data_IF_567980426006
#
_entry.id   IF_567980426006
#
_cell.length_a   1.000
_cell.length_b   1.000
_cell.length_c   1.000
_cell.angle_alpha   90.00
_cell.angle_beta   90.00
_cell.angle_gamma   90.00
#
_symmetry.space_group_name_H-M   'P 1'
#
loop_
_entity.id
_entity.type
_entity.pdbx_description
1 polymer ?
#
# COMPACT_ATOMS: atom_id res chain seq x y z
N UNK A 1 10.77 26.94 -17.03
CA UNK A 1 9.60 27.27 -17.43
C UNK A 1 8.26 26.33 -16.68
N UNK A 2 7.60 27.11 -16.55
CA UNK A 2 6.70 26.88 -15.56
C UNK A 2 5.55 26.45 -16.05
N UNK A 3 4.73 25.20 -15.54
CA UNK A 3 3.94 24.68 -16.39
C UNK A 3 2.94 25.37 -15.14
N UNK A 4 2.11 25.56 -16.30
CA UNK A 4 0.63 26.20 -15.78
C UNK A 4 -0.65 24.80 -15.21
N UNK A 5 -0.82 24.45 -13.86
CA UNK A 5 -1.69 23.21 -13.93
C UNK A 5 -3.01 24.25 -14.25
N UNK A 6 -3.46 23.97 -15.53
CA UNK A 6 -4.83 24.27 -15.43
C UNK A 6 -6.18 23.31 -14.34
N UNK A 7 -7.29 23.56 -14.50
CA UNK A 7 -7.76 22.92 -13.53
C UNK A 7 -8.71 22.27 -14.54
N UNK A 8 -8.66 20.91 -13.97
CA UNK A 8 -9.93 20.26 -14.90
C UNK A 8 -10.74 20.42 -14.59
N UNK A 9 -12.09 20.28 -15.91
CA UNK A 9 -13.35 21.31 -16.12
C UNK A 9 -14.07 20.08 -15.50
N UNK A 10 -15.08 20.17 -13.81
CA UNK A 10 -15.64 19.34 -13.93
C UNK A 10 -15.99 17.70 -14.74
N UNK A 11 -15.70 17.00 -14.77
CA UNK A 11 -16.17 16.07 -15.44
C UNK A 11 -17.68 15.33 -15.03
N UNK A 12 -18.65 15.67 -16.16
CA UNK A 12 -19.84 15.36 -15.84
C UNK A 12 -19.65 13.57 -15.71
N UNK A 13 -20.54 13.16 -14.43
CA UNK A 13 -20.01 12.08 -13.78
C UNK A 13 -20.47 11.06 -14.95
N UNK A 14 -19.36 10.10 -15.00
CA UNK A 14 -19.81 8.87 -15.94
C UNK A 14 -20.93 8.28 -15.89
N UNK A 15 -21.97 8.13 -17.36
CA UNK A 15 -23.33 7.60 -17.01
C UNK A 15 -23.10 6.52 -16.54
N UNK A 16 -23.94 6.14 -15.65
CA UNK A 16 -23.97 5.20 -14.65
C UNK A 16 -24.50 3.95 -15.70
N UNK A 17 -23.31 2.62 -15.54
CA UNK A 17 -23.51 1.33 -16.73
C UNK A 17 -25.36 0.84 -16.66
N UNK A 18 -25.57 1.20 -17.70
CA UNK A 18 -27.07 0.32 -18.16
C UNK A 18 -27.40 -1.25 -17.61
N UNK A 19 -28.01 -1.58 -16.78
CA UNK A 19 -27.63 -3.34 -16.18
C UNK A 19 -27.72 -3.85 -17.23
N UNK A 20 -27.18 -4.60 -17.38
CA UNK A 20 -26.81 -5.80 -18.34
C UNK A 20 -28.30 -6.46 -18.59
N UNK A 21 -27.96 -7.02 -19.75
CA UNK A 21 -29.76 -7.54 -19.86
C UNK A 21 -29.17 -9.07 -20.14
N UNK A 22 -29.17 -9.97 -19.03
CA UNK A 22 -28.89 -11.61 -19.37
C UNK A 22 -29.84 -12.31 -20.54
N UNK A 23 -29.41 -13.17 -20.74
CA UNK A 23 -30.15 -14.33 -21.81
C UNK A 23 -30.69 -15.28 -21.27
N UNK A 24 -29.75 -16.02 -20.16
CA UNK A 24 -29.79 -16.92 -19.30
C UNK A 24 -30.21 -16.29 -17.92
N UNK A 25 -30.71 -16.96 -17.09
CA UNK A 25 -30.77 -15.93 -15.80
C UNK A 25 -31.09 -17.43 -15.01
N UNK A 26 -30.25 -17.67 -13.29
CA UNK A 26 -30.32 -19.06 -12.74
C UNK A 26 -31.62 -19.25 -12.59
N UNK A 27 -32.73 -18.23 -12.12
CA UNK A 27 -33.88 -18.51 -11.47
C UNK A 27 -34.63 -19.19 -12.36
N UNK A 28 -34.54 -19.24 -14.08
CA UNK A 28 -34.88 -19.66 -15.22
C UNK A 28 -34.53 -20.99 -14.92
N UNK A 29 -33.97 -21.30 -14.26
CA UNK A 29 -33.00 -22.94 -14.21
C UNK A 29 -32.90 -23.56 -15.73
N UNK A 30 -32.16 -22.97 -16.44
CA UNK A 30 -31.93 -23.12 -18.14
C UNK A 30 -30.85 -24.38 -18.07
N UNK A 31 -30.86 -25.30 -18.77
CA UNK A 31 -30.74 -26.21 -19.13
C UNK A 31 -28.83 -25.85 -19.65
N UNK A 32 -28.17 -26.36 -18.63
CA UNK A 32 -26.71 -25.68 -18.86
C UNK A 32 -26.06 -26.26 -20.55
N UNK A 33 -26.59 -27.26 -20.89
CA UNK A 33 -25.74 -27.98 -22.50
C UNK A 33 -26.66 -27.31 -23.36
N UNK A 34 -28.06 -26.60 -23.08
CA UNK A 34 -28.47 -25.62 -24.33
C UNK A 34 -27.56 -24.23 -24.27
N UNK A 35 -27.72 -24.03 -23.30
CA UNK A 35 -26.31 -22.13 -22.95
C UNK A 35 -25.15 -22.94 -24.04
N UNK A 36 -24.10 -24.05 -23.24
CA UNK A 36 -22.99 -24.97 -24.58
C UNK A 36 -23.57 -24.88 -25.96
N UNK A 37 -24.22 -24.82 -26.29
CA UNK A 37 -24.82 -25.24 -27.82
C UNK A 37 -25.07 -23.68 -28.34
N UNK A 38 -25.19 -22.89 -27.66
CA UNK A 38 -25.82 -21.24 -28.05
C UNK A 38 -24.74 -20.43 -28.08
N UNK A 39 -23.72 -20.76 -27.18
CA UNK A 39 -22.32 -20.61 -27.22
C UNK A 39 -21.28 -20.97 -28.16
N UNK A 40 -21.41 -22.18 -28.42
CA UNK A 40 -21.03 -22.57 -30.05
C UNK A 40 -21.43 -21.95 -31.24
N UNK A 41 -22.91 -21.63 -30.87
CA UNK A 41 -23.68 -20.96 -32.02
C UNK A 41 -23.50 -19.31 -32.03
N UNK A 42 -22.11 -19.00 -31.11
CA UNK A 42 -22.26 -17.37 -31.17
C UNK A 42 -22.53 -16.18 -30.15
N UNK A 43 -23.40 -17.63 -29.04
CA UNK A 43 -23.61 -16.51 -28.04
C UNK A 43 -22.41 -15.84 -27.22
N UNK A 44 -22.50 -14.64 -26.89
CA UNK A 44 -21.32 -14.00 -26.26
C UNK A 44 -21.25 -14.23 -24.49
N UNK A 45 -20.45 -14.70 -23.64
CA UNK A 45 -20.49 -15.08 -22.28
C UNK A 45 -21.09 -14.26 -21.69
N UNK A 46 -21.04 -12.84 -22.02
CA UNK A 46 -21.28 -12.00 -21.27
C UNK A 46 -22.96 -11.41 -21.24
N UNK A 47 -23.52 -12.33 -21.90
CA UNK A 47 -25.21 -12.57 -21.79
C UNK A 47 -25.48 -13.72 -20.92
N UNK A 48 -24.46 -14.43 -20.34
CA UNK A 48 -25.19 -15.48 -19.34
C UNK A 48 -24.69 -14.87 -17.71
N UNK A 49 -26.12 -14.90 -17.35
CA UNK A 49 -25.75 -14.70 -16.11
C UNK A 49 -24.42 -15.12 -15.22
N UNK A 50 -23.23 -14.50 -13.89
CA UNK A 50 -22.43 -15.04 -13.59
C UNK A 50 -22.54 -16.47 -12.83
N UNK A 51 -23.44 -16.42 -11.98
CA UNK A 51 -24.18 -17.48 -11.04
C UNK A 51 -24.35 -18.71 -11.18
N UNK A 52 -24.40 -18.71 -12.69
CA UNK A 52 -24.40 -19.82 -14.05
C UNK A 52 -23.00 -20.83 -14.33
N UNK A 53 -22.03 -19.82 -13.84
CA UNK A 53 -20.54 -19.71 -14.69
C UNK A 53 -19.71 -21.15 -13.66
N UNK A 54 -20.20 -21.70 -12.18
CA UNK A 54 -19.37 -22.68 -11.96
C UNK A 54 -20.27 -23.99 -12.14
N UNK A 55 -21.41 -23.92 -12.67
CA UNK A 55 -21.77 -25.02 -13.58
C UNK A 55 -21.26 -25.41 -14.54
N UNK A 56 -21.07 -23.85 -15.68
CA UNK A 56 -20.74 -24.01 -16.89
C UNK A 56 -19.71 -24.63 -17.55
N UNK A 57 -18.68 -24.08 -16.37
CA UNK A 57 -17.35 -24.28 -16.57
C UNK A 57 -16.38 -25.37 -16.66
N UNK A 58 -17.32 -27.05 -16.06
CA UNK A 58 -16.61 -28.17 -16.22
C UNK A 58 -17.46 -28.90 -17.34
N UNK A 59 -18.73 -28.18 -18.12
CA UNK A 59 -19.14 -28.66 -19.50
C UNK A 59 -18.64 -27.87 -20.05
N UNK A 60 -18.31 -26.81 -20.21
CA UNK A 60 -17.12 -26.22 -21.16
C UNK A 60 -15.84 -26.47 -21.70
N UNK A 61 -15.49 -27.09 -21.10
CA UNK A 61 -13.99 -27.91 -20.67
C UNK A 61 -14.09 -28.93 -21.04
N UNK A 62 -14.89 -29.80 -20.99
CA UNK A 62 -15.31 -31.13 -22.04
C UNK A 62 -15.56 -30.75 -22.97
N UNK A 63 -16.47 -30.05 -23.62
CA UNK A 63 -16.70 -29.98 -24.58
C UNK A 63 -16.05 -29.42 -25.77
N UNK A 64 -15.33 -28.20 -24.99
CA UNK A 64 -14.06 -27.97 -25.71
C UNK A 64 -13.09 -28.77 -26.16
N UNK A 65 -12.71 -29.82 -24.97
CA UNK A 65 -11.96 -31.14 -25.57
C UNK A 65 -12.44 -31.89 -27.07
N UNK A 66 -13.61 -32.55 -26.53
CA UNK A 66 -14.12 -33.27 -27.42
C UNK A 66 -14.71 -32.92 -28.97
N UNK A 67 -14.62 -31.42 -28.96
CA UNK A 67 -14.49 -30.64 -30.07
C UNK A 67 -13.09 -30.40 -31.00
N UNK A 68 -11.96 -30.21 -30.07
CA UNK A 68 -10.47 -29.90 -30.77
C UNK A 68 -10.40 -31.85 -31.37
N UNK A 69 -10.51 -32.77 -30.76
CA UNK A 69 -10.31 -33.91 -30.87
C UNK A 69 -11.66 -34.25 -32.33
N UNK A 70 -12.42 -33.46 -32.88
CA UNK A 70 -13.63 -33.62 -33.77
C UNK A 70 -12.45 -32.21 -34.67
N UNK A 71 -11.66 -31.59 -34.66
CA UNK A 71 -11.05 -30.73 -35.26
C UNK A 71 -11.94 -29.52 -35.70
N UNK A 72 -13.11 -29.19 -34.99
CA UNK A 72 -14.11 -27.99 -35.22
C UNK A 72 -13.31 -27.04 -34.52
N UNK A 73 -12.36 -26.46 -35.48
CA UNK A 73 -11.97 -24.81 -34.48
C UNK A 73 -12.56 -23.84 -34.32
N UNK A 74 -13.59 -23.02 -35.04
CA UNK A 74 -14.11 -21.96 -34.47
C UNK A 74 -15.00 -22.56 -33.28
N UNK A 75 -15.32 -23.36 -33.38
CA UNK A 75 -16.38 -23.66 -32.43
C UNK A 75 -15.68 -24.46 -30.77
N UNK A 76 -14.48 -24.94 -31.37
CA UNK A 76 -13.59 -25.04 -29.93
C UNK A 76 -12.83 -22.86 -29.74
N UNK A 77 -13.06 -22.43 -30.36
CA UNK A 77 -12.47 -21.03 -30.16
C UNK A 77 -13.53 -20.63 -29.02
N UNK A 78 -14.56 -20.52 -30.02
CA UNK A 78 -15.29 -19.90 -29.56
C UNK A 78 -15.68 -20.21 -27.23
N UNK A 79 -15.84 -21.53 -27.48
CA UNK A 79 -15.76 -22.29 -26.22
C UNK A 79 -14.69 -21.86 -25.20
N UNK A 80 -13.54 -21.82 -25.84
CA UNK A 80 -12.26 -21.61 -24.95
C UNK A 80 -12.15 -19.92 -24.74
N UNK A 81 -12.53 -19.39 -25.69
CA UNK A 81 -12.97 -17.50 -25.53
C UNK A 81 -13.41 -17.66 -23.77
N UNK A 82 -15.26 -18.22 -23.64
CA UNK A 82 -16.16 -18.26 -23.13
C UNK A 82 -15.09 -18.89 -21.50
N UNK A 83 -14.30 -19.27 -21.67
CA UNK A 83 -13.60 -20.10 -20.29
C UNK A 83 -12.59 -19.62 -20.11
N UNK A 84 -11.70 -18.71 -21.27
CA UNK A 84 -11.06 -17.82 -20.65
C UNK A 84 -11.93 -16.40 -19.56
N UNK A 85 -12.53 -16.33 -20.13
CA UNK A 85 -13.34 -14.88 -19.74
C UNK A 85 -13.92 -15.00 -18.08
N UNK A 86 -14.42 -16.77 -18.01
CA UNK A 86 -14.73 -17.30 -16.45
C UNK A 86 -13.63 -17.17 -15.87
N UNK A 87 -12.63 -17.61 -16.30
CA UNK A 87 -11.38 -17.66 -15.36
C UNK A 87 -10.69 -16.66 -15.11
N UNK A 88 -10.80 -15.55 -15.64
CA UNK A 88 -10.34 -13.92 -15.55
C UNK A 88 -11.37 -12.88 -15.58
N UNK A 89 -12.75 -13.63 -14.91
CA UNK A 89 -13.81 -12.54 -14.43
C UNK A 89 -13.61 -12.43 -12.81
N UNK A 90 -12.66 -11.41 -13.16
CA UNK A 90 -12.89 -10.88 -11.13
C UNK A 90 -14.28 -10.10 -10.73
N UNK A 91 -14.38 -10.76 -9.62
CA UNK A 91 -15.67 -10.73 -8.62
C UNK A 91 -16.20 -9.13 -8.51
N UNK A 92 -14.86 -8.43 -8.47
CA UNK A 92 -15.18 -6.64 -8.16
C UNK A 92 -15.70 -5.88 -9.31
N UNK A 93 -15.86 -6.35 -10.61
CA UNK A 93 -16.21 -5.26 -11.59
C UNK A 93 -17.62 -5.25 -11.50
N UNK A 94 -18.94 -6.27 -11.48
CA UNK A 94 -20.07 -6.12 -11.69
C UNK A 94 -20.74 -5.47 -10.15
N UNK A 95 -21.47 -4.17 -10.12
CA UNK A 95 -21.91 -3.77 -9.01
C UNK A 95 -23.27 -4.51 -8.29
N UNK A 96 -23.55 -5.71 -9.54
CA UNK A 96 -24.96 -6.25 -8.69
C UNK A 96 -23.91 -7.38 -7.69
N UNK A 97 -22.92 -7.65 -7.80
CA UNK A 97 -22.48 -8.92 -6.93
C UNK A 97 -21.45 -8.11 -5.81
N UNK A 98 -21.41 -7.44 -5.18
CA UNK A 98 -21.49 -6.26 -4.28
C UNK A 98 -22.28 -6.48 -3.28
N UNK A 99 -23.52 -7.20 -3.41
CA UNK A 99 -24.63 -7.30 -2.44
C UNK A 99 -24.81 -9.09 -2.30
N UNK A 100 -24.36 -9.38 -0.70
CA UNK A 100 -24.09 -11.10 -0.84
C UNK A 100 -25.75 -11.63 -1.07
N UNK A 101 -25.47 -12.90 -1.24
CA UNK A 101 -27.01 -13.61 -1.95
C UNK A 101 -28.14 -13.70 -0.59
N UNK A 102 -27.80 -13.01 0.60
CA UNK A 102 -28.67 -13.16 1.59
C UNK A 102 -29.44 -11.28 1.47
N UNK A 103 -28.72 -10.42 0.53
CA UNK A 103 -29.06 -9.21 0.66
C UNK A 103 -30.14 -9.12 -0.34
N UNK A 104 -29.93 -10.39 -1.85
CA UNK A 104 -30.84 -10.01 -2.41
C UNK A 104 -32.13 -11.05 -2.10
N UNK A 105 -31.76 -12.36 -1.54
CA UNK A 105 -33.05 -12.73 -1.00
C UNK A 105 -33.86 -12.45 0.09
N UNK A 106 -33.39 -11.33 0.86
CA UNK A 106 -33.87 -10.75 2.05
C UNK A 106 -34.63 -9.38 1.22
N UNK A 107 -34.62 -9.02 0.47
CA UNK A 107 -35.14 -7.91 -0.57
C UNK A 107 -36.42 -8.52 -1.06
N UNK A 108 -36.03 -10.13 -1.76
CA UNK A 108 -37.69 -10.56 -2.48
C UNK A 108 -38.52 -11.51 -1.79
N UNK A 109 -37.88 -11.70 -0.61
CA UNK A 109 -38.58 -11.71 1.16
C UNK A 109 -39.28 -10.61 1.63
N UNK A 110 -40.00 -9.06 1.35
CA UNK A 110 -40.65 -8.84 1.91
C UNK A 110 -41.60 -9.31 1.32
N UNK A 111 -42.45 -10.33 2.51
CA UNK A 111 -43.34 -11.52 2.53
C UNK A 111 -44.52 -10.12 3.05
N UNK A 112 -45.46 -10.33 2.12
CA UNK A 112 -46.48 -9.59 2.08
C UNK A 112 -47.04 -9.22 3.31
N UNK A 113 -46.61 -8.08 4.43
CA UNK A 113 -47.16 -7.60 5.48
C UNK A 113 -47.97 -7.92 5.56
N UNK A 114 -48.57 -9.19 6.53
CA UNK A 114 -50.19 -8.84 6.81
C UNK A 114 -51.11 -7.71 7.78
N UNK A 115 -51.83 -7.21 6.89
CA UNK A 115 -53.29 -5.60 7.58
C UNK A 115 -53.21 -6.00 8.82
N UNK A 116 -53.52 -7.51 9.50
CA UNK A 116 -53.22 -7.72 10.99
C UNK A 116 -52.21 -7.12 11.34
N UNK A 117 -50.87 -7.39 11.19
CA UNK A 117 -49.86 -7.17 11.42
C UNK A 117 -49.29 -5.25 11.74
N UNK A 118 -49.77 -4.72 10.67
CA UNK A 118 -49.55 -3.13 10.70
C UNK A 118 -50.74 -2.92 11.58
N UNK A 119 -52.00 -3.13 12.01
CA UNK A 119 -53.01 -2.82 12.55
C UNK A 119 -52.36 -3.03 14.21
N UNK A 120 -52.09 -4.42 14.81
CA UNK A 120 -51.23 -4.21 15.96
C UNK A 120 -50.25 -3.25 15.81
N UNK A 121 -49.49 -2.69 14.78
CA UNK A 121 -48.46 -2.32 15.17
C UNK A 121 -48.71 -0.45 15.14
N UNK A 122 -50.06 -0.54 15.18
CA UNK A 122 -50.21 0.74 14.89
C UNK A 122 -50.92 1.00 16.27
N UNK A 123 -51.70 0.18 16.96
CA UNK A 123 -52.45 -0.19 17.92
C UNK A 123 -50.73 0.25 18.71
N UNK A 124 -50.04 -0.91 18.67
CA UNK A 124 -48.71 -0.35 19.94
C UNK A 124 -48.43 0.98 19.76
N UNK A 125 -48.32 1.66 18.50
CA UNK A 125 -47.58 3.05 18.18
C UNK A 125 -48.62 3.81 19.05
N UNK A 126 -50.07 4.10 19.14
CA UNK A 126 -50.87 4.96 19.64
C UNK A 126 -50.77 4.87 20.87
N UNK A 127 -51.01 3.70 21.22
CA UNK A 127 -50.56 3.31 23.12
C UNK A 127 -48.81 3.71 23.77
N UNK A 128 -48.40 4.00 22.62
CA UNK A 128 -47.00 4.31 22.79
C UNK A 128 -45.66 3.52 23.11
N UNK A 129 -45.98 2.42 22.87
CA UNK A 129 -45.42 1.22 22.67
C UNK A 129 -44.15 0.95 21.87
N UNK A 130 -43.17 2.06 21.26
CA UNK A 130 -42.65 1.81 20.12
C UNK A 130 -41.23 0.32 20.36
N UNK A 131 -41.13 0.30 21.50
CA UNK A 131 -40.21 -0.95 21.87
C UNK A 131 -40.28 -1.95 21.00
N UNK A 132 -42.05 -2.07 21.17
CA UNK A 132 -42.56 -3.61 20.62
C UNK A 132 -42.54 -3.90 19.12
N UNK A 133 -42.20 -2.18 18.30
CA UNK A 133 -42.59 -2.32 16.78
C UNK A 133 -41.49 -2.51 15.79
N UNK A 134 -41.31 -3.43 14.85
CA UNK A 134 -40.02 -3.25 13.92
C UNK A 134 -39.80 -2.40 13.20
N UNK A 135 -38.21 -1.59 13.09
CA UNK A 135 -37.95 -0.60 12.54
C UNK A 135 -38.24 -0.74 11.44
N UNK A 136 -38.09 -1.80 10.50
CA UNK A 136 -38.71 -1.67 9.35
C UNK A 136 -40.04 -1.59 8.99
N UNK A 137 -41.12 -1.45 9.81
CA UNK A 137 -42.51 -1.25 9.20
C UNK A 137 -43.10 0.12 9.59
N UNK A 138 -41.52 1.18 10.02
CA UNK A 138 -41.82 2.36 10.32
C UNK A 138 -42.29 3.59 9.44
N UNK A 139 -41.92 3.65 7.81
CA UNK A 139 -42.00 3.90 6.96
C UNK A 139 -43.62 3.29 6.51
N UNK A 140 -44.04 2.18 6.68
CA UNK A 140 -45.47 1.69 6.17
C UNK A 140 -46.71 2.04 7.46
N UNK A 141 -46.20 2.33 8.51
CA UNK A 141 -46.66 2.28 9.76
C UNK A 141 -47.46 4.07 9.82
N UNK A 142 -45.42 4.97 9.37
CA UNK A 142 -46.40 6.38 9.39
C UNK A 142 -47.51 6.60 8.30
N UNK A 143 -47.37 5.87 7.30
CA UNK A 143 -48.28 6.53 6.30
C UNK A 143 -49.61 5.64 6.69
N UNK A 144 -49.45 4.68 7.19
CA UNK A 144 -51.24 4.28 7.64
C UNK A 144 -51.36 5.46 9.01
N UNK A 145 -50.65 5.35 9.71
CA UNK A 145 -51.18 6.49 11.10
C UNK A 145 -51.30 8.28 10.08
N UNK A 146 -50.86 8.18 8.86
CA UNK A 146 -51.22 9.77 7.96
C UNK A 146 -52.68 9.49 7.88
N UNK A 147 -53.31 8.17 7.13
CA UNK A 147 -54.64 7.99 6.94
C UNK A 147 -55.34 8.03 8.06
N UNK A 148 -55.54 7.44 9.07
CA UNK A 148 -55.73 7.54 10.07
C UNK A 148 -56.52 8.57 10.99
N UNK A 149 -55.25 9.65 11.01
CA UNK A 149 -55.71 11.06 11.05
C UNK A 149 -56.95 11.59 10.06
N UNK A 150 -56.14 12.15 8.81
CA UNK A 150 -57.34 12.25 7.75
C UNK A 150 -58.36 11.62 7.68
N UNK A 151 -58.41 10.62 7.97
CA UNK A 151 -59.87 9.90 8.05
C UNK A 151 -60.31 10.48 9.32
N UNK A 152 -60.41 10.30 10.78
CA UNK A 152 -60.32 10.84 11.61
C UNK A 152 -60.73 12.33 11.51
N UNK A 153 -59.96 13.38 11.09
CA UNK A 153 -60.45 14.25 10.86
C UNK A 153 -61.64 14.66 10.19
N UNK A 154 -61.89 13.65 8.68
CA UNK A 154 -62.84 13.67 8.42
C UNK A 154 -64.41 14.01 8.93
N UNK A 155 -64.30 12.97 9.68
CA UNK A 155 -65.34 11.99 10.68
C UNK A 155 -65.53 13.24 12.12
N UNK A 156 -64.69 14.36 12.26
CA UNK A 156 -64.20 15.37 13.62
C UNK A 156 -64.42 14.99 14.37
N UNK A 157 -63.46 13.36 15.16
CA UNK A 157 -62.89 12.97 15.72
C UNK A 157 -61.79 13.39 16.10
N UNK A 158 -61.42 14.47 16.64
CA UNK A 158 -59.78 15.08 17.03
C UNK A 158 -59.16 14.87 18.21
N UNK A 159 -59.66 13.41 18.62
CA UNK A 159 -59.00 12.90 19.85
C UNK A 159 -57.86 12.16 19.12
N UNK A 160 -58.37 10.84 18.54
CA UNK A 160 -57.96 10.13 17.58
C UNK A 160 -57.04 10.46 16.35
N UNK A 161 -57.42 11.79 15.72
CA UNK A 161 -56.02 12.82 14.74
C UNK A 161 -55.25 12.92 15.46
N UNK A 162 -55.51 13.33 17.04
CA UNK A 162 -54.32 13.91 17.41
C UNK A 162 -53.54 13.11 18.07
N UNK A 163 -54.02 12.15 18.57
CA UNK A 163 -53.22 10.42 18.89
C UNK A 163 -51.82 10.03 17.92
N UNK A 164 -53.36 10.12 16.49
CA UNK A 164 -52.31 9.98 15.31
C UNK A 164 -51.12 10.52 14.79
N UNK A 165 -51.39 11.66 14.88
CA UNK A 165 -50.38 12.46 14.95
C UNK A 165 -49.08 12.39 15.54
N UNK A 166 -49.02 12.29 16.87
CA UNK A 166 -48.40 12.27 17.55
C UNK A 166 -47.39 11.09 17.49
N UNK A 167 -48.47 9.78 17.13
CA UNK A 167 -47.58 8.57 17.04
C UNK A 167 -46.96 8.55 15.89
N UNK A 168 -47.35 9.34 14.80
CA UNK A 168 -46.74 9.63 13.86
C UNK A 168 -45.34 10.56 13.37
N UNK A 169 -45.29 11.63 14.34
CA UNK A 169 -44.30 12.21 14.53
C UNK A 169 -43.49 11.55 15.25
N UNK A 170 -43.45 10.63 16.31
CA UNK A 170 -42.59 9.83 16.87
C UNK A 170 -42.19 8.83 15.78
N UNK A 171 -42.78 7.67 15.29
CA UNK A 171 -42.28 7.00 14.51
C UNK A 171 -41.50 7.13 13.44
N UNK A 172 -41.76 8.65 12.63
CA UNK A 172 -41.13 9.58 11.61
C UNK A 172 -39.48 9.63 12.63
N UNK A 173 -39.74 10.21 13.81
CA UNK A 173 -38.05 10.68 14.68
C UNK A 173 -38.24 9.27 14.71
N UNK A 174 -38.09 8.11 14.95
CA UNK A 174 -37.18 7.06 15.42
C UNK A 174 -36.81 6.41 14.01
N UNK A 175 -37.52 6.39 13.03
CA UNK A 175 -37.14 6.36 11.34
C UNK A 175 -35.91 6.75 11.14
N UNK A 176 -36.00 8.01 11.50
CA UNK A 176 -34.62 8.69 11.21
C UNK A 176 -34.01 8.36 11.68
N UNK A 177 -33.65 8.32 13.35
CA UNK A 177 -32.91 8.04 14.54
C UNK A 177 -32.17 6.66 13.74
N UNK A 178 -33.00 5.55 13.42
CA UNK A 178 -32.29 4.18 12.94
C UNK A 178 -31.86 4.28 11.52
N UNK A 179 -32.08 5.53 10.45
CA UNK A 179 -31.68 5.46 9.53
C UNK A 179 -30.35 6.11 9.47
N UNK A 180 -30.57 6.96 10.43
CA UNK A 180 -28.73 7.68 11.31
C UNK A 180 -27.54 6.71 11.60
N UNK A 181 -28.57 6.15 12.61
CA UNK A 181 -27.78 4.87 13.16
C UNK A 181 -27.05 4.01 12.56
N UNK A 182 -27.50 3.47 11.30
CA UNK A 182 -27.07 2.33 10.01
C UNK A 182 -26.28 3.12 9.48
N UNK A 183 -26.62 4.62 8.81
CA UNK A 183 -25.55 5.56 8.47
C UNK A 183 -24.24 5.74 9.10
N UNK A 184 -24.51 5.89 10.23
CA UNK A 184 -23.25 5.99 11.20
C UNK A 184 -22.45 5.07 12.04
N UNK A 185 -22.85 3.91 11.53
CA UNK A 185 -22.35 2.45 12.38
C UNK A 185 -21.66 1.81 10.92
N UNK A 186 -22.19 2.24 9.83
CA UNK A 186 -21.71 1.52 8.63
C UNK A 186 -20.27 3.09 8.34
N UNK A 187 -20.36 3.88 8.31
CA UNK A 187 -19.42 5.23 8.01
C UNK A 187 -18.22 4.54 9.60
N UNK A 188 -18.17 4.01 10.90
CA UNK A 188 -17.55 3.58 11.68
C UNK A 188 -16.68 2.03 10.90
N UNK A 189 -17.50 1.18 10.32
CA UNK A 189 -17.20 0.38 10.02
C UNK A 189 -15.99 0.35 8.41
N UNK A 190 -16.85 1.18 7.69
CA UNK A 190 -15.98 1.52 6.50
C UNK A 190 -14.37 2.42 7.48
N UNK A 191 -14.45 3.44 8.27
CA UNK A 191 -13.35 3.84 8.56
C UNK A 191 -12.55 2.48 9.24
N UNK A 192 -12.78 1.76 9.92
CA UNK A 192 -12.26 1.25 11.01
C UNK A 192 -11.31 -0.21 9.73
N UNK A 193 -12.03 -0.51 9.05
CA UNK A 193 -11.70 -1.47 7.71
C UNK A 193 -10.37 -0.57 6.85
N UNK A 194 -10.83 0.65 7.04
CA UNK A 194 -9.24 1.74 6.23
C UNK A 194 -8.16 1.70 7.20
N UNK A 195 -8.97 1.62 8.35
CA UNK A 195 -7.40 1.90 9.37
C UNK A 195 -6.82 0.63 9.47
N UNK A 196 -7.06 -0.69 9.12
CA UNK A 196 -6.30 -2.20 9.49
C UNK A 196 -5.72 -2.40 7.90
N UNK A 197 -6.44 -2.18 7.09
CA UNK A 197 -5.93 -1.98 5.75
C UNK A 197 -4.32 -0.88 6.02
N UNK A 198 -4.41 0.29 6.13
CA UNK A 198 -3.43 0.84 6.37
C UNK A 198 -2.31 1.33 7.63
N UNK A 199 -2.87 -0.06 8.74
CA UNK A 199 -1.78 -0.76 9.70
C UNK A 199 -0.94 -1.89 9.26
N UNK A 200 -1.49 -3.24 8.23
CA UNK A 200 -0.74 -4.07 7.31
C UNK A 200 -0.11 -3.46 6.23
N UNK A 201 -0.32 -2.46 5.64
CA UNK A 201 0.52 -1.31 4.81
C UNK A 201 1.28 -0.89 5.54
N UNK A 202 1.80 -0.58 6.65
CA UNK A 202 2.27 0.08 6.97
C UNK A 202 3.47 -0.86 7.87
N UNK A 203 2.96 -2.22 8.39
CA UNK A 203 3.88 -3.16 8.34
C UNK A 203 5.03 -3.97 7.34
N UNK A 204 4.19 -4.11 6.15
CA UNK A 204 4.77 -4.36 4.78
C UNK A 204 5.68 -3.26 4.62
N UNK A 205 5.45 -1.78 4.62
CA UNK A 205 6.67 -1.07 4.31
C UNK A 205 7.49 -0.65 5.25
N UNK A 206 7.56 -1.34 6.19
CA UNK A 206 8.85 -1.23 7.38
C UNK A 206 9.64 -2.52 7.16
N UNK A 207 9.03 -3.25 6.68
CA UNK A 207 9.61 -4.82 5.93
C UNK A 207 10.24 -4.33 4.95
N UNK A 208 10.10 -4.04 4.36
CA UNK A 208 10.31 -3.81 2.58
C UNK A 208 11.41 -2.70 2.76
N UNK A 209 11.44 -1.56 3.64
CA UNK A 209 13.05 -1.26 4.25
C UNK A 209 13.76 -1.48 4.62
N UNK A 210 13.40 -2.00 6.00
CA UNK A 210 14.56 -3.58 6.82
C UNK A 210 15.40 -4.20 5.25
N UNK A 211 14.70 -4.63 4.69
CA UNK A 211 15.41 -5.73 3.94
C UNK A 211 15.92 -5.31 3.07
N UNK A 212 15.70 -3.98 2.43
CA UNK A 212 16.25 -3.20 1.89
C UNK A 212 17.87 -2.74 2.37
N UNK A 213 17.95 -2.01 3.96
CA UNK A 213 18.48 -1.41 4.16
C UNK A 213 20.02 -2.40 4.58
N UNK A 214 19.28 -3.69 5.01
CA UNK A 214 20.05 -5.03 5.16
C UNK A 214 20.51 -5.88 3.64
N UNK A 215 20.00 -5.34 2.78
CA UNK A 215 20.35 -5.69 1.57
C UNK A 215 22.21 -4.79 0.98
N UNK A 216 21.60 -3.85 1.40
CA UNK A 216 22.82 -2.74 1.54
C UNK A 216 23.83 -2.82 1.82
N UNK A 217 23.56 -2.83 3.71
CA UNK A 217 25.05 -3.21 4.15
C UNK A 217 25.14 -4.40 3.62
N UNK A 218 24.72 -5.36 3.47
CA UNK A 218 25.90 -7.00 2.67
C UNK A 218 26.42 -6.51 1.57
N UNK A 219 25.62 -5.48 0.26
CA UNK A 219 26.03 -5.32 -0.68
C UNK A 219 27.38 -4.39 -0.14
N UNK A 220 27.46 -3.44 0.46
CA UNK A 220 28.41 -2.62 1.42
C UNK A 220 29.64 -3.56 1.76
N UNK A 221 29.49 -4.56 2.51
CA UNK A 221 30.23 -5.60 3.16
C UNK A 221 31.06 -6.65 2.01
N UNK A 222 30.46 -6.54 0.89
CA UNK A 222 30.96 -7.52 -0.31
C UNK A 222 31.66 -6.62 -0.84
N UNK A 223 31.53 -5.78 -0.98
CA UNK A 223 32.40 -4.71 -2.10
C UNK A 223 33.55 -4.17 -1.51
N UNK A 224 33.36 -4.18 0.09
CA UNK A 224 34.68 -3.72 0.75
C UNK A 224 35.76 -4.92 0.24
N UNK A 225 35.45 -6.07 1.00
CA UNK A 225 36.01 -6.72 1.08
C UNK A 225 36.85 -7.57 -0.51
N UNK A 226 35.76 -7.28 -1.72
CA UNK A 226 36.45 -7.42 -3.10
C UNK A 226 37.57 -5.53 -2.91
N UNK A 227 38.00 -4.91 -2.74
CA UNK A 227 38.30 -3.82 -3.05
C UNK A 227 39.56 -4.44 -1.82
N UNK A 228 39.69 -4.55 -1.01
CA UNK A 228 40.53 -5.33 0.01
C UNK A 228 41.72 -6.60 -0.52
N UNK A 229 40.75 -7.63 -1.12
CA UNK A 229 41.33 -8.47 -1.99
C UNK A 229 42.34 -8.30 -3.25
N UNK A 230 41.59 -7.09 -4.08
CA UNK A 230 42.14 -6.43 -5.03
C UNK A 230 43.24 -5.85 -4.75
N UNK A 231 42.90 -4.76 -3.89
CA UNK A 231 44.58 -4.05 -3.27
C UNK A 231 45.50 -4.79 -2.96
N UNK A 232 45.23 -6.24 -1.83
CA UNK A 232 46.28 -6.99 -1.84
C UNK A 232 47.28 -7.59 -2.76
N UNK A 233 46.38 -8.26 -3.51
CA UNK A 233 47.26 -9.07 -5.10
C UNK A 233 48.11 -7.59 -5.70
N UNK A 234 47.01 -5.98 -5.65
CA UNK A 234 48.00 -5.07 -6.53
C UNK A 234 49.35 -5.50 -5.40
N UNK A 235 49.10 -5.31 -3.86
CA UNK A 235 50.54 -4.77 -3.27
C UNK A 235 51.58 -6.41 -3.73
N UNK A 236 51.07 -7.32 -3.58
CA UNK A 236 51.85 -8.42 -3.59
C UNK A 236 52.32 -8.21 -5.19
N UNK A 237 51.91 -8.15 -5.92
CA UNK A 237 52.31 -7.56 -7.60
C UNK A 237 53.49 -6.54 -7.61
N UNK A 238 53.15 -5.44 -6.72
CA UNK A 238 54.95 -4.48 -6.39
C UNK A 238 55.56 -5.13 -5.69
N UNK A 239 55.63 -6.05 -4.92
CA UNK A 239 56.40 -6.86 -4.09
C UNK A 239 57.27 -7.65 -5.00
N UNK A 240 56.87 -8.08 -5.71
CA UNK A 240 57.82 -9.12 -6.97
C UNK A 240 58.82 -7.90 -7.54
N UNK A 241 58.67 -6.72 -8.01
CA UNK A 241 59.65 -5.87 -7.83
C UNK A 241 60.85 -5.73 -6.40
N UNK A 242 60.95 -6.27 -5.72
CA UNK A 242 61.58 -6.41 -4.81
C UNK A 242 63.07 -7.95 -5.20
N UNK A 243 62.66 -8.65 -5.82
CA UNK A 243 63.10 -9.88 -6.16
C UNK A 243 64.17 -9.78 -6.90
N UNK A 244 63.98 -9.03 -8.41
CA UNK A 244 64.52 -8.55 -9.59
C UNK A 244 65.39 -7.76 -8.99
N UNK A 245 67.02 -7.88 -9.56
CA UNK A 245 67.94 -6.92 -9.51
C UNK A 245 67.79 -5.44 -10.21
N UNK A 246 68.15 -4.52 -9.50
CA UNK A 246 68.58 -3.26 -9.94
C UNK A 246 68.90 -2.64 -11.06
N UNK A 247 68.15 -2.10 -12.24
CA UNK A 247 68.33 -1.83 -13.75
C UNK A 247 69.22 -0.69 -13.53
N UNK A 248 70.14 -1.79 -14.81
CA UNK A 248 72.05 -1.26 -14.92
C UNK A 248 71.57 0.23 -15.06
N UNK A 249 70.11 1.07 -15.67
CA UNK A 249 70.04 2.62 -16.08
C UNK A 249 70.84 3.71 -14.46
N UNK A 250 70.67 2.66 -13.11
CA UNK A 250 70.61 3.71 -12.35
C UNK A 250 72.01 3.58 -11.66
N UNK A 251 72.67 2.96 -12.30
CA UNK A 251 74.00 2.43 -11.68
C UNK A 251 74.78 3.76 -13.03
N UNK A 252 75.11 5.06 -12.10
CA UNK A 252 75.91 6.11 -12.94
C UNK A 252 77.07 6.21 -11.92
N UNK A 253 77.98 5.85 -12.13
CA UNK A 253 79.05 5.82 -11.09
C UNK A 253 79.38 7.59 -11.13
N UNK A 254 79.82 7.76 -10.24
CA UNK A 254 80.69 9.36 -9.91
C UNK A 254 81.74 9.38 -10.79
N UNK A 255 82.14 10.98 -11.12
CA UNK A 255 82.97 11.13 -11.98
C UNK A 255 84.05 10.95 -11.57
N UNK A 256 84.58 10.73 -10.63
CA UNK A 256 85.62 9.70 -10.05
C UNK A 256 86.10 8.14 -10.30
N UNK A 257 85.05 7.76 -10.53
CA UNK A 257 85.38 6.27 -10.82
C UNK A 257 86.17 6.58 -12.44
N UNK A 258 84.68 7.02 -13.12
CA UNK A 258 84.51 6.94 -14.98
C UNK A 258 86.39 7.65 -14.55
N UNK A 259 86.87 8.83 -14.11
CA UNK A 259 87.89 9.05 -14.68
C UNK A 259 89.09 8.18 -14.10
N UNK A 260 88.76 7.52 -12.92
CA UNK A 260 90.35 6.29 -12.51
C UNK A 260 90.31 5.38 -14.03
N UNK A 261 89.15 5.25 -13.92
CA UNK A 261 88.65 3.80 -15.43
C UNK A 261 89.46 4.39 -16.62
N UNK A 262 89.08 5.99 -16.92
CA UNK A 262 89.82 6.37 -18.13
C UNK A 262 91.20 6.10 -18.21
N UNK A 263 91.61 6.58 -16.73
CA UNK A 263 93.09 6.90 -16.68
C UNK A 263 94.30 5.56 -17.07
N UNK A 264 93.00 4.78 -16.38
CA UNK A 264 93.79 3.18 -16.13
C UNK A 264 93.51 2.96 -17.86
N UNK A 265 92.50 2.89 -18.74
CA UNK A 265 92.62 2.59 -19.96
C UNK A 265 93.99 3.26 -20.61
N UNK A 266 94.00 4.56 -20.71
CA UNK A 266 95.46 5.34 -20.88
C UNK A 266 97.03 4.63 -20.44
N UNK A 267 96.81 4.43 -19.22
CA UNK A 267 98.03 3.40 -18.75
C UNK A 267 98.22 1.97 -19.53
N UNK A 268 97.40 1.18 -19.11
CA UNK A 268 97.45 0.21 -20.26
C UNK A 268 97.88 0.19 -21.50
N UNK A 269 97.17 1.20 -22.59
CA UNK A 269 97.65 1.85 -23.61
C UNK A 269 99.31 2.24 -23.85
N UNK A 270 99.65 2.75 -22.94
CA UNK A 270 100.88 2.97 -22.59
C UNK A 270 102.36 1.93 -22.20
N UNK A 271 101.42 1.30 -21.69
CA UNK A 271 102.54 -0.28 -21.52
C UNK A 271 102.74 -0.08 -19.86
N UNK A 272 102.21 0.66 -19.05
CA UNK A 272 102.73 1.34 -17.81
C UNK A 272 101.84 0.36 -16.61
N UNK A 273 101.52 -1.07 -16.64
CA UNK A 273 101.34 -2.33 -16.52
C UNK A 273 100.91 -2.14 -14.92
N UNK A 274 102.17 -1.85 -14.41
CA UNK A 274 102.28 -1.83 -12.54
C UNK A 274 101.36 -0.40 -12.01
N UNK A 275 101.13 0.46 -12.61
CA UNK A 275 100.49 1.55 -12.22
C UNK A 275 98.83 1.75 -12.69
N UNK A 276 98.77 0.80 -13.84
CA UNK A 276 97.29 0.42 -14.30
C UNK A 276 96.62 -0.60 -13.25
N UNK A 277 97.57 -1.40 -12.89
CA UNK A 277 97.00 -2.75 -11.70
C UNK A 277 96.62 -1.56 -10.19
N UNK A 278 97.53 -1.04 -9.81
CA UNK A 278 96.96 -0.01 -8.73
C UNK A 278 95.69 0.72 -9.23
N UNK A 279 95.38 1.60 -9.89
CA UNK A 279 94.59 2.05 -10.18
C UNK A 279 93.15 1.41 -10.61
N UNK A 280 93.46 0.13 -11.11
CA UNK A 280 92.23 -0.49 -11.30
C UNK A 280 91.52 -1.23 -9.85
N UNK A 281 92.81 -1.22 -9.08
CA UNK A 281 92.28 -1.74 -7.71
C UNK A 281 91.67 -0.92 -6.82
N UNK A 282 92.18 0.35 -7.19
CA UNK A 282 91.27 1.50 -6.29
C UNK A 282 90.19 2.19 -6.74
N UNK A 283 89.85 1.79 -8.76
CA UNK A 283 88.57 2.28 -8.99
C UNK A 283 87.77 0.52 -8.62
N UNK A 284 88.11 -0.67 -8.50
CA UNK A 284 87.25 -1.67 -7.82
C UNK A 284 86.87 -1.42 -6.92
N UNK A 285 87.88 -0.96 -6.01
CA UNK A 285 87.16 -0.45 -4.27
C UNK A 285 85.91 0.50 -4.52
N UNK A 286 86.33 1.24 -4.72
CA UNK A 286 85.31 2.24 -5.20
C UNK A 286 83.93 2.20 -5.90
N UNK A 287 84.17 1.26 -7.05
CA UNK A 287 82.88 0.89 -7.80
C UNK A 287 82.00 -0.60 -6.69
N UNK A 288 83.04 -1.16 -6.10
CA UNK A 288 81.67 -1.97 -5.36
C UNK A 288 81.13 -1.23 -3.57
N UNK A 289 81.51 -0.33 -3.21
CA UNK A 289 81.23 1.07 -1.80
C UNK A 289 79.68 1.70 -3.08
N UNK A 290 80.12 2.27 -3.74
CA UNK A 290 79.08 3.08 -4.99
C UNK A 290 77.81 1.94 -5.66
N UNK A 291 78.67 0.52 -5.62
CA UNK A 291 77.16 -0.14 -6.09
C UNK A 291 76.40 -0.87 -4.57
N UNK A 292 77.01 -0.46 -3.48
CA UNK A 292 75.85 -1.13 -2.56
C UNK A 292 75.30 0.16 -1.98
N UNK A 293 75.72 1.23 -2.38
CA UNK A 293 74.79 2.60 -2.44
C UNK A 293 73.82 2.65 -3.43
N UNK A 294 73.99 2.49 -4.34
CA UNK A 294 72.99 2.62 -5.56
C UNK A 294 72.21 0.92 -5.45
N UNK A 295 72.29 0.42 -4.81
CA UNK A 295 71.35 -0.73 -4.12
C UNK A 295 70.75 -0.21 -2.78
N UNK A 296 70.68 0.74 -2.52
CA UNK A 296 70.25 0.92 -0.84
C UNK A 296 69.38 2.09 -1.31
N UNK A 297 69.84 2.88 -2.10
CA UNK A 297 69.14 4.21 -2.98
C UNK A 297 67.80 3.64 -3.59
N UNK A 298 67.89 2.25 -4.42
CA UNK A 298 67.59 1.77 -5.31
C UNK A 298 66.33 0.58 -4.25
N UNK A 299 66.14 0.51 -3.40
CA UNK A 299 65.66 -0.33 -2.54
C UNK A 299 64.73 0.78 -1.19
N UNK A 300 65.44 1.98 -1.26
CA UNK A 300 64.51 3.06 -0.27
C UNK A 300 64.11 3.67 -1.47
N UNK A 301 63.99 3.73 -2.46
CA UNK A 301 62.99 4.64 -3.51
C UNK A 301 61.76 3.48 -3.86
N UNK A 302 61.99 2.17 -3.81
CA UNK A 302 61.22 0.88 -4.11
C UNK A 302 60.36 1.25 -2.87
N UNK A 303 60.62 1.28 -1.51
CA UNK A 303 59.66 1.41 -0.21
C UNK A 303 59.30 2.85 -0.24
N UNK A 304 59.25 3.63 -0.68
CA UNK A 304 58.74 4.75 -0.83
C UNK A 304 58.03 4.73 -1.70
N UNK A 305 58.38 4.00 -3.06
CA UNK A 305 56.51 4.26 -4.02
C UNK A 305 55.77 3.01 -3.86
N UNK A 306 56.16 1.80 -2.52
CA UNK A 306 55.36 1.05 -2.00
C UNK A 306 54.44 1.49 -0.76
N UNK A 307 55.28 2.78 0.02
CA UNK A 307 54.30 3.53 0.75
C UNK A 307 53.24 4.56 0.09
N UNK A 308 53.76 5.19 -0.72
CA UNK A 308 52.93 5.58 -1.10
C UNK A 308 51.67 4.68 -2.07
N UNK A 309 51.87 3.92 -2.44
CA UNK A 309 50.80 3.36 -3.11
C UNK A 309 49.86 2.58 -1.91
N UNK A 310 49.93 1.94 -1.14
CA UNK A 310 49.50 1.72 0.23
C UNK A 310 48.49 3.16 0.44
N UNK A 311 49.37 4.16 0.66
CA UNK A 311 48.28 5.24 0.99
C UNK A 311 47.40 5.69 -0.05
N UNK A 312 47.47 5.36 -1.37
CA UNK A 312 46.48 5.66 -2.20
C UNK A 312 45.25 4.74 -1.96
N UNK A 313 45.99 3.32 -2.06
CA UNK A 313 44.97 2.21 -2.11
C UNK A 313 43.83 2.27 -0.87
N UNK A 314 44.44 2.54 0.23
CA UNK A 314 43.88 3.16 1.67
C UNK A 314 42.97 4.11 1.76
N UNK A 315 43.11 4.98 0.78
CA UNK A 315 42.82 6.53 0.60
C UNK A 315 40.98 6.29 -0.43
N UNK A 316 41.58 5.33 -1.23
CA UNK A 316 40.46 4.62 -2.54
C UNK A 316 39.73 3.75 -1.13
N UNK A 317 39.87 3.18 -0.28
CA UNK A 317 39.23 2.10 -0.04
C UNK A 317 38.65 3.08 1.05
N UNK A 318 39.23 3.84 1.87
CA UNK A 318 38.40 4.73 2.51
C UNK A 318 36.74 5.64 1.69
N UNK A 319 37.54 6.15 0.69
CA UNK A 319 36.32 6.81 -0.40
C UNK A 319 35.18 6.03 -0.23
N UNK A 320 35.09 4.82 -0.87
CA UNK A 320 34.42 3.97 -1.09
C UNK A 320 33.55 3.44 0.13
N UNK A 321 34.16 3.50 1.40
CA UNK A 321 33.42 2.89 2.52
C UNK A 321 32.49 4.16 3.59
N UNK A 322 32.57 5.65 2.71
CA UNK A 322 32.15 6.65 2.99
C UNK A 322 31.03 6.70 2.39
N UNK A 323 31.39 6.80 0.96
CA UNK A 323 30.52 6.64 0.27
C UNK A 323 29.50 6.01 0.27
N UNK A 324 29.84 4.62 0.69
CA UNK A 324 28.80 3.60 0.94
C UNK A 324 27.64 3.98 2.34
N UNK A 325 28.19 4.15 3.03
CA UNK A 325 28.01 4.87 4.78
C UNK A 325 26.69 6.10 4.66
N UNK A 326 27.55 6.54 3.56
CA UNK A 326 26.46 8.18 3.37
C UNK A 326 25.42 7.65 2.44
N UNK A 327 25.36 6.70 1.65
CA UNK A 327 24.21 6.02 0.89
C UNK A 327 23.04 5.31 1.84
N UNK A 328 24.09 4.41 2.55
CA UNK A 328 22.88 3.64 3.72
C UNK A 328 22.40 4.88 4.79
N UNK A 329 23.07 5.73 5.19
CA UNK A 329 22.65 7.13 5.84
C UNK A 329 21.36 7.83 5.04
N UNK A 330 21.43 7.87 3.67
CA UNK A 330 20.12 8.66 3.00
C UNK A 330 19.31 7.58 3.28
N UNK A 331 19.81 6.52 3.12
CA UNK A 331 18.03 5.75 3.23
C UNK A 331 17.52 5.07 3.87
N UNK A 332 18.41 5.22 5.55
CA UNK A 332 17.56 5.05 6.78
C UNK A 332 17.00 6.30 6.48
N UNK A 333 17.27 7.34 6.13
CA UNK A 333 17.11 8.72 6.36
C UNK A 333 15.23 8.82 5.38
N UNK A 334 15.25 8.35 4.59
CA UNK A 334 14.37 8.70 3.27
C UNK A 334 13.41 7.29 3.94
N UNK A 335 13.61 6.15 4.78
CA UNK A 335 12.63 4.98 5.01
C UNK A 335 12.31 5.65 6.50
N UNK A 336 13.12 6.47 7.28
CA UNK A 336 12.37 7.29 8.35
C UNK A 336 11.36 8.27 8.31
N UNK A 337 11.41 8.78 7.40
CA UNK A 337 10.35 10.10 6.89
C UNK A 337 8.99 9.12 5.93
N UNK A 338 9.23 8.38 5.72
CA UNK A 338 8.02 7.35 5.07
C UNK A 338 7.27 6.60 5.98
N UNK A 339 7.90 6.25 7.19
CA UNK A 339 7.34 5.52 8.16
C UNK A 339 6.83 6.74 9.37
N UNK A 340 7.38 7.67 9.29
CA UNK A 340 6.92 9.00 10.46
C UNK A 340 5.41 9.32 9.67
N UNK A 341 5.46 9.35 7.93
CA UNK A 341 4.15 9.56 7.00
C UNK A 341 3.16 9.06 7.26
N UNK A 342 3.13 7.84 7.23
CA UNK A 342 2.65 6.57 7.36
C UNK A 342 1.73 6.60 9.00
N UNK A 343 2.74 6.29 9.69
CA UNK A 343 2.43 6.33 11.32
C UNK A 343 1.40 7.60 11.20
N UNK A 344 1.71 8.81 10.73
CA UNK A 344 0.54 10.32 11.23
C UNK A 344 -0.53 10.08 10.18
N UNK A 345 -0.40 9.27 9.40
CA UNK A 345 -2.02 8.46 8.82
C UNK A 345 -2.40 7.99 9.44
N UNK A 346 -2.05 6.88 10.18
CA UNK A 346 -2.88 5.99 11.24
C UNK A 346 -3.51 6.65 11.99
N UNK A 347 -2.70 7.91 12.64
CA UNK A 347 -2.89 8.18 14.12
C UNK A 347 -4.01 9.09 13.85
N UNK A 348 -4.03 9.89 12.24
CA UNK A 348 -5.31 10.52 11.98
C UNK A 348 -6.67 9.64 11.96
N UNK A 349 -6.68 8.22 11.41
CA UNK A 349 -7.30 7.50 11.02
C UNK A 349 -7.89 7.28 12.47
N UNK A 350 -7.30 6.49 13.04
CA UNK A 350 -7.67 6.55 14.65
C UNK A 350 -8.57 7.89 15.62
N UNK A 351 -8.22 8.98 14.75
CA UNK A 351 -9.31 10.41 15.78
C UNK A 351 -10.18 9.78 14.88
N UNK A 352 -10.47 9.75 13.95
CA UNK A 352 -11.80 9.42 13.02
C UNK A 352 -12.55 8.34 13.61
N UNK A 353 -12.20 6.93 13.50
CA UNK A 353 -12.58 6.01 14.47
C UNK A 353 -13.09 6.62 15.62
N UNK A 354 -12.33 7.25 17.08
CA UNK A 354 -12.55 7.70 18.31
C UNK A 354 -13.91 8.52 18.16
N UNK A 355 -13.88 9.61 17.19
CA UNK A 355 -14.94 10.33 16.71
C UNK A 355 -16.24 9.76 16.06
N UNK A 356 -15.81 9.14 15.25
CA UNK A 356 -16.97 7.86 14.69
C UNK A 356 -17.82 7.28 16.05
N UNK A 357 -17.01 6.57 16.85
CA UNK A 357 -17.48 6.09 17.99
C UNK A 357 -17.47 6.35 18.87
N UNK A 358 -17.36 7.46 19.35
CA UNK A 358 -18.38 8.40 20.34
C UNK A 358 -19.46 9.01 19.96
N UNK A 359 -19.46 9.70 18.75
CA UNK A 359 -21.20 9.65 17.89
C UNK A 359 -21.80 8.70 17.70
N UNK A 360 -21.53 7.21 17.66
CA UNK A 360 -22.43 6.01 17.93
C UNK A 360 -22.83 5.85 19.07
N UNK A 361 -21.85 6.24 20.33
CA UNK A 361 -22.45 6.08 21.74
C UNK A 361 -22.74 7.32 22.43
N UNK A 362 -23.05 8.36 21.37
CA UNK A 362 -24.10 9.62 22.39
C UNK A 362 -25.48 9.00 21.64
N UNK A 363 -25.77 8.54 20.63
CA UNK A 363 -27.12 7.61 20.07
C UNK A 363 -27.56 6.89 21.28
N UNK A 364 -27.13 5.74 21.54
CA UNK A 364 -27.45 4.84 22.29
C UNK A 364 -27.52 5.07 23.74
N UNK A 365 -27.18 6.69 24.38
CA UNK A 365 -27.50 6.90 25.81
C UNK A 365 -28.92 7.90 25.48
N UNK A 366 -29.31 8.07 24.43
CA UNK A 366 -30.34 9.34 24.60
C UNK A 366 -31.66 8.32 24.85
N UNK A 367 -31.28 7.16 24.76
CA UNK A 367 -33.13 6.10 24.94
C UNK A 367 -32.95 6.32 26.41
N UNK A 368 -32.23 5.47 27.20
CA UNK A 368 -32.09 4.99 28.48
C UNK A 368 -32.21 6.08 29.20
N UNK A 369 -31.68 7.83 29.22
CA UNK A 369 -31.75 8.65 30.03
C UNK A 369 -32.31 9.08 30.44
N UNK A 370 -34.00 9.17 30.00
CA UNK A 370 -35.28 9.38 29.94
C UNK A 370 -36.24 8.54 31.19
N UNK A 371 -36.13 7.39 31.31
CA UNK A 371 -36.61 6.92 32.55
C UNK A 371 -36.16 7.14 33.81
N UNK A 372 -36.80 7.70 34.57
CA UNK A 372 -36.17 8.13 36.32
C UNK A 372 -35.23 9.15 36.33
N UNK A 373 -35.81 10.45 36.18
CA UNK A 373 -35.15 11.68 37.08
C UNK A 373 -35.92 12.04 38.05
N UNK A 374 -36.30 11.61 38.85
CA UNK A 374 -36.67 12.12 40.77
C UNK A 374 -35.81 13.05 41.07
N UNK A 375 -36.32 14.56 40.98
CA UNK A 375 -35.24 15.32 41.15
C UNK A 375 -34.35 15.24 42.75
N UNK A 376 -33.87 14.82 42.70
CA UNK A 376 -33.21 14.85 44.05
C UNK A 376 -31.35 14.75 44.28
N UNK A 377 -31.19 15.93 44.67
CA UNK A 377 -29.47 15.64 45.49
C UNK A 377 -28.43 15.70 44.56
N UNK A 378 -28.18 17.01 44.42
CA UNK A 378 -26.49 17.75 44.21
C UNK A 378 -25.44 16.85 45.30
N UNK A 379 -24.31 16.78 45.02
CA UNK A 379 -22.80 16.73 45.38
C UNK A 379 -21.68 16.08 44.51
N UNK A 380 -20.98 16.84 44.68
CA UNK A 380 -19.12 16.31 44.47
C UNK A 380 -18.98 15.32 43.46
N UNK A 381 -17.75 15.80 42.52
CA UNK A 381 -17.33 14.72 42.01
C UNK A 381 -16.22 15.33 40.94
N UNK A 382 -15.41 15.91 40.93
CA UNK A 382 -14.30 17.08 39.39
C UNK A 382 -13.95 15.95 38.92
N UNK A 383 -14.33 15.59 37.74
CA UNK A 383 -13.50 15.05 36.55
C UNK A 383 -13.92 15.94 35.58
N UNK A 384 -12.77 16.85 35.02
CA UNK A 384 -12.91 17.67 33.78
C UNK A 384 -13.21 16.96 32.62
N UNK A 385 -14.38 16.32 32.02
CA UNK A 385 -14.67 15.89 30.45
C UNK A 385 -15.70 17.08 30.61
N UNK A 386 -15.31 18.06 29.05
CA UNK A 386 -16.08 18.83 28.69
C UNK A 386 -17.78 18.10 28.92
N UNK A 387 -18.37 19.20 28.70
CA UNK A 387 -19.69 18.96 29.23
C UNK A 387 -20.33 18.26 27.23
N UNK A 388 -20.71 17.17 27.76
CA UNK A 388 -21.02 16.30 26.58
C UNK A 388 -22.48 16.58 25.36
N UNK A 389 -22.81 17.85 25.49
CA UNK A 389 -24.23 18.52 25.05
C UNK A 389 -23.63 19.89 24.70
N UNK A 390 -22.63 20.54 23.98
CA UNK A 390 -22.27 21.68 23.93
C UNK A 390 -23.21 22.25 22.61
N UNK A 391 -24.07 23.21 22.64
CA UNK A 391 -24.75 23.88 21.54
C UNK A 391 -23.76 23.81 20.03
N UNK A 392 -22.49 23.69 20.23
CA UNK A 392 -21.83 23.57 18.96
C UNK A 392 -21.93 22.26 18.12
N UNK A 393 -22.01 20.96 19.72
CA UNK A 393 -22.43 19.23 19.26
C UNK A 393 -23.74 19.46 17.71
N UNK A 394 -24.66 19.88 19.16
CA UNK A 394 -25.78 19.62 18.56
C UNK A 394 -26.65 20.54 17.39
N UNK A 395 -25.61 21.77 16.90
CA UNK A 395 -25.96 22.33 15.49
C UNK A 395 -25.16 21.47 14.69
N UNK A 396 -23.81 20.90 14.91
CA UNK A 396 -23.17 19.94 13.99
C UNK A 396 -24.47 18.45 13.71
N UNK A 397 -24.96 18.08 14.86
CA UNK A 397 -26.17 16.78 14.58
C UNK A 397 -27.17 17.36 14.06
N UNK A 398 -27.50 18.71 14.13
CA UNK A 398 -28.36 19.16 13.32
C UNK A 398 -27.86 19.19 11.65
N UNK A 399 -27.23 19.78 11.82
CA UNK A 399 -26.85 20.23 10.37
C UNK A 399 -26.39 18.79 9.83
N UNK A 400 -25.98 17.74 10.36
CA UNK A 400 -25.36 16.57 9.63
C UNK A 400 -27.12 15.84 9.38
N UNK A 401 -28.07 15.72 10.16
CA UNK A 401 -29.34 15.54 9.84
C UNK A 401 -29.75 15.58 8.90
N UNK A 402 -29.68 17.28 8.55
CA UNK A 402 -30.43 18.33 7.45
C UNK A 402 -29.81 17.75 6.62
N UNK A 403 -28.20 17.46 6.32
CA UNK A 403 -27.66 17.47 4.91
C UNK A 403 -28.23 15.63 4.70
N UNK A 404 -28.26 14.83 5.63
CA UNK A 404 -28.64 13.53 5.34
C UNK A 404 -30.21 13.38 4.45
N UNK A 405 -30.72 14.33 5.51
CA UNK A 405 -33.01 14.70 4.99
C UNK A 405 -32.84 15.03 3.39
N UNK A 406 -31.87 16.16 3.13
CA UNK A 406 -32.16 17.31 2.41
C UNK A 406 -31.33 16.63 1.22
N UNK A 407 -30.27 16.25 0.97
CA UNK A 407 -29.21 15.77 -0.13
C UNK A 407 -29.84 14.57 -0.81
N UNK A 408 -30.10 13.57 -0.09
CA UNK A 408 -31.02 12.11 -1.02
C UNK A 408 -31.54 11.99 -0.97
N UNK A 409 -32.83 13.13 -0.62
CA UNK A 409 -34.00 12.94 -1.24
C UNK A 409 -34.32 13.35 -2.69
N UNK A 410 -32.90 13.89 -3.13
CA UNK A 410 -33.66 14.64 -4.39
C UNK A 410 -32.84 13.25 -5.80
N UNK A 411 -33.08 12.45 -5.28
CA UNK A 411 -32.50 11.29 -5.84
C UNK A 411 -33.38 10.27 -6.63
N UNK A 412 -34.11 9.92 -5.53
CA UNK A 412 -35.47 9.13 -6.00
C UNK A 412 -36.40 9.27 -6.16
N UNK A 413 -37.12 10.46 -6.93
CA UNK A 413 -38.07 10.81 -8.17
C UNK A 413 -37.40 10.97 -9.75
N UNK A 414 -36.65 9.98 -9.90
CA UNK A 414 -36.72 9.97 -11.42
C UNK A 414 -37.03 8.81 -11.83
#
# INVERSE_FOLDING_TARGET
MSIRNQPHPFGMPAPRPKPKIYKYVSDDNPDINKIVFDIIDGLKIEEVEPDLFANLLPCLQQRSRALMEWRNQPASRSLNEAIEYILNYRYSNDPKQLKPKTERALTARSGKISQNEININIDNAMRGKYDRINPRLYRILNRELIKIRDESLSVKDYQTAEMAAEAARKVLTLSNENRFDEISTRKLEETEKTLLEREDSFVETQETWEKRIKDALQQKESDLKNIEKGNEEIVKEFDKQFDEPPPKSIFKYSPNILQLRSIESYMVKSGRYSEASALNEEATRLELIEDEQHKKDWYDHLQKKRAHLEKELHERYKIHDQNATTAIATLKKTAEKEIDQQQKSINRLNCHVDDAETLCSFMNHSFRSRRNRSPKSARSGSSKLPPLNSPAQQFRKKAIINSIVYTKTAKIEQ
#
